data_IF_543381001028
#
_entry.id   IF_543381001028
#
_cell.length_a   1.000
_cell.length_b   1.000
_cell.length_c   1.000
_cell.angle_alpha   90.00
_cell.angle_beta   90.00
_cell.angle_gamma   90.00
#
_symmetry.space_group_name_H-M   'P 1'
#
loop_
_entity.id
_entity.type
_entity.pdbx_description
1 polymer ?
#
# COMPACT_ATOMS: atom_id res chain seq x y z
N UNK A 1 99.68 50.09 -22.20
CA UNK A 1 98.50 49.85 -23.19
C UNK A 1 97.48 49.18 -22.67
N UNK A 2 96.97 48.98 -21.53
CA UNK A 2 96.19 47.93 -20.49
C UNK A 2 94.79 48.18 -20.13
N UNK A 3 94.80 49.55 -19.99
CA UNK A 3 93.38 50.70 -19.29
C UNK A 3 92.22 51.04 -20.17
N UNK A 4 92.07 50.47 -21.68
CA UNK A 4 91.34 51.09 -22.46
C UNK A 4 90.10 49.71 -22.61
N UNK A 5 90.04 48.52 -22.09
CA UNK A 5 89.20 47.39 -22.54
C UNK A 5 88.60 47.09 -21.68
N UNK A 6 88.55 47.79 -20.43
CA UNK A 6 87.66 47.27 -18.89
C UNK A 6 86.57 48.46 -19.63
N UNK A 7 86.55 49.09 -19.54
CA UNK A 7 85.40 50.20 -19.81
C UNK A 7 84.53 49.70 -21.14
N UNK A 8 84.63 49.00 -21.87
CA UNK A 8 83.48 48.29 -23.08
C UNK A 8 83.30 46.79 -22.57
N UNK A 9 83.71 46.48 -21.37
CA UNK A 9 82.88 45.07 -21.00
C UNK A 9 82.27 45.63 -19.76
N UNK A 10 82.07 46.71 -19.44
CA UNK A 10 80.71 47.12 -17.98
C UNK A 10 79.61 47.42 -19.16
N UNK A 11 79.40 47.82 -20.22
CA UNK A 11 78.18 48.07 -21.26
C UNK A 11 77.59 46.97 -21.74
N UNK A 12 78.24 46.05 -22.06
CA UNK A 12 77.70 44.87 -22.12
C UNK A 12 76.42 44.28 -21.61
N UNK A 13 76.72 44.26 -19.77
CA UNK A 13 76.64 44.01 -18.81
C UNK A 13 75.69 44.04 -18.49
N UNK A 14 75.06 45.46 -18.65
CA UNK A 14 73.80 46.41 -18.94
C UNK A 14 72.42 45.75 -19.70
N UNK A 15 72.41 45.32 -20.76
CA UNK A 15 72.19 44.82 -21.61
C UNK A 15 71.58 43.50 -21.22
N UNK A 16 72.41 41.99 -20.62
CA UNK A 16 72.17 41.35 -20.23
C UNK A 16 70.87 40.93 -19.25
N UNK A 17 71.44 42.46 -18.20
CA UNK A 17 70.44 42.21 -16.77
C UNK A 17 68.95 43.13 -17.41
N UNK A 18 69.18 43.76 -18.52
CA UNK A 18 67.97 44.06 -18.95
C UNK A 18 66.93 43.14 -19.50
N UNK A 19 67.20 41.82 -20.45
CA UNK A 19 66.80 40.77 -21.17
C UNK A 19 65.94 39.71 -19.96
N UNK A 20 67.38 39.62 -18.67
CA UNK A 20 66.43 38.39 -17.57
C UNK A 20 65.35 39.20 -16.83
N UNK A 21 65.74 40.38 -16.73
CA UNK A 21 64.56 41.58 -16.16
C UNK A 21 63.40 41.05 -16.96
N UNK A 22 63.32 41.34 -18.32
CA UNK A 22 62.32 40.96 -19.35
C UNK A 22 61.87 39.69 -19.09
N UNK A 23 62.43 38.52 -19.39
CA UNK A 23 61.95 37.36 -19.32
C UNK A 23 61.37 36.98 -17.62
N UNK A 24 62.14 37.49 -16.29
CA UNK A 24 61.27 37.50 -15.16
C UNK A 24 59.87 37.91 -15.05
N UNK A 25 59.74 39.22 -15.76
CA UNK A 25 58.44 39.98 -15.44
C UNK A 25 57.24 38.91 -16.70
N UNK A 26 57.91 38.64 -17.69
CA UNK A 26 57.14 37.74 -18.82
C UNK A 26 56.56 36.39 -17.95
N UNK A 27 57.81 36.20 -17.56
CA UNK A 27 57.18 34.69 -16.56
C UNK A 27 56.23 34.80 -15.45
N UNK A 28 56.59 35.62 -14.64
CA UNK A 28 55.65 36.46 -13.45
C UNK A 28 54.42 36.82 -14.19
N UNK A 29 53.90 37.35 -14.90
CA UNK A 29 52.64 38.37 -15.83
C UNK A 29 52.20 36.53 -16.09
N UNK A 30 52.51 35.78 -17.00
CA UNK A 30 52.03 34.59 -17.01
C UNK A 30 51.38 33.77 -16.39
N UNK A 31 52.38 33.65 -15.41
CA UNK A 31 51.80 33.02 -13.63
C UNK A 31 50.80 34.02 -13.17
N UNK A 32 51.12 34.81 -13.19
CA UNK A 32 49.78 35.68 -12.56
C UNK A 32 48.45 35.16 -13.02
N UNK A 33 48.36 35.73 -14.46
CA UNK A 33 47.49 35.61 -15.46
C UNK A 33 46.63 33.88 -15.34
N UNK A 34 47.40 32.78 -15.35
CA UNK A 34 46.93 31.62 -15.25
C UNK A 34 46.16 31.78 -13.99
N UNK A 35 46.81 32.14 -13.03
CA UNK A 35 46.09 31.87 -11.51
C UNK A 35 45.61 32.74 -11.15
N UNK A 36 45.62 33.59 -12.05
CA UNK A 36 44.13 34.65 -11.65
C UNK A 36 42.92 34.33 -12.52
N UNK A 37 42.91 33.54 -14.05
CA UNK A 37 42.19 32.80 -14.60
C UNK A 37 41.76 31.57 -13.86
N UNK A 38 42.41 31.17 -13.51
CA UNK A 38 41.90 29.55 -12.68
C UNK A 38 40.64 29.87 -11.79
N UNK A 39 41.48 31.30 -10.00
CA UNK A 39 40.70 31.88 -9.59
C UNK A 39 39.78 31.91 -9.37
N UNK A 40 39.11 33.14 -10.80
CA UNK A 40 38.23 33.58 -11.17
C UNK A 40 37.19 32.38 -11.76
N UNK A 41 37.79 31.60 -12.66
CA UNK A 41 36.96 30.29 -13.10
C UNK A 41 36.59 29.68 -12.21
N UNK A 42 37.17 29.14 -11.16
CA UNK A 42 36.61 28.37 -9.82
C UNK A 42 35.91 29.24 -9.17
N UNK A 43 35.77 30.78 -8.78
CA UNK A 43 34.69 31.54 -8.13
C UNK A 43 33.15 31.34 -8.93
N UNK A 44 33.19 31.59 -10.22
CA UNK A 44 32.49 31.69 -11.12
C UNK A 44 31.66 30.16 -11.10
N UNK A 45 32.28 28.89 -11.20
CA UNK A 45 32.28 27.63 -10.84
C UNK A 45 31.23 27.28 -9.51
N UNK A 46 31.92 27.84 -8.44
CA UNK A 46 31.15 27.42 -7.15
C UNK A 46 29.96 28.52 -7.24
N UNK A 47 29.80 29.73 -7.71
CA UNK A 47 28.42 30.72 -7.69
C UNK A 47 27.74 30.03 -8.10
N UNK A 48 28.03 29.33 -9.38
CA UNK A 48 26.71 28.80 -10.54
C UNK A 48 26.06 27.40 -9.36
N UNK A 49 27.19 27.17 -8.78
CA UNK A 49 26.68 25.65 -8.23
C UNK A 49 25.92 26.04 -7.20
N UNK A 50 26.58 27.16 -6.53
CA UNK A 50 26.00 27.87 -4.86
C UNK A 50 24.16 28.21 -5.43
N UNK A 51 24.03 28.98 -6.70
CA UNK A 51 22.96 29.15 -7.15
C UNK A 51 21.91 28.23 -7.57
N UNK A 52 22.39 27.07 -8.42
CA UNK A 52 21.62 25.72 -8.61
C UNK A 52 21.33 25.17 -7.48
N UNK A 53 22.19 24.59 -6.41
CA UNK A 53 21.61 23.90 -4.97
C UNK A 53 20.57 25.33 -4.31
N UNK A 54 20.71 26.78 -4.40
CA UNK A 54 19.42 27.44 -3.95
C UNK A 54 18.32 27.15 -4.59
N UNK A 55 18.00 26.99 -6.13
CA UNK A 55 17.08 26.96 -6.56
C UNK A 55 16.83 25.90 -6.62
N UNK A 56 17.32 24.39 -6.43
CA UNK A 56 16.42 23.14 -6.54
C UNK A 56 15.96 23.28 -4.94
N UNK A 57 16.49 23.73 -3.59
CA UNK A 57 16.15 23.94 -2.71
C UNK A 57 14.54 24.94 -2.82
N UNK A 58 14.91 25.89 -3.11
CA UNK A 58 13.66 26.73 -3.73
C UNK A 58 12.40 25.44 -4.61
N UNK A 59 12.80 24.73 -5.34
CA UNK A 59 11.77 24.53 -6.23
C UNK A 59 11.19 22.87 -5.23
N UNK A 60 12.03 22.33 -4.34
CA UNK A 60 11.79 21.16 -3.34
C UNK A 60 10.48 21.99 -2.39
N UNK A 61 10.69 23.26 -1.63
CA UNK A 61 9.92 23.59 -0.94
C UNK A 61 8.74 24.45 -1.20
N UNK A 62 9.11 24.98 -3.06
CA UNK A 62 7.69 25.38 -3.35
C UNK A 62 6.49 24.34 -3.79
N UNK A 63 7.09 22.78 -4.06
CA UNK A 63 5.99 21.90 -4.44
C UNK A 63 5.27 21.16 -3.02
N UNK A 64 5.41 21.37 -1.75
CA UNK A 64 4.98 20.79 -1.04
C UNK A 64 3.23 20.95 -0.70
N UNK A 65 3.06 19.84 -0.68
CA UNK A 65 1.31 20.04 -0.14
C UNK A 65 0.72 19.65 1.17
N UNK A 66 0.06 20.36 1.70
CA UNK A 66 -0.43 20.04 2.88
C UNK A 66 -2.19 19.35 3.33
N UNK A 67 -1.97 19.12 4.51
CA UNK A 67 -3.54 18.12 4.39
C UNK A 67 -4.55 19.36 4.70
N UNK A 68 -5.31 19.42 4.22
CA UNK A 68 -6.74 20.47 4.64
C UNK A 68 -7.74 19.65 5.13
N UNK A 69 -8.33 20.00 6.76
CA UNK A 69 -9.31 19.26 7.27
C UNK A 69 -8.75 17.67 7.35
N UNK A 70 -10.00 16.66 8.08
CA UNK A 70 -9.98 15.66 8.60
C UNK A 70 -9.72 14.56 7.61
N UNK A 71 -8.96 12.57 7.57
CA UNK A 71 -8.73 12.06 6.21
C UNK A 71 -10.49 11.49 7.02
N UNK A 72 -11.08 10.54 6.23
CA UNK A 72 -12.12 9.90 6.05
C UNK A 72 -11.90 8.60 5.21
N UNK A 73 -12.31 7.51 6.00
CA UNK A 73 -11.98 6.11 5.25
C UNK A 73 -13.64 5.70 5.34
N UNK A 74 -13.85 4.98 4.03
CA UNK A 74 -14.93 4.45 3.58
C UNK A 74 -14.92 3.17 3.82
N UNK A 75 -16.01 2.38 4.11
CA UNK A 75 -15.88 0.77 4.36
C UNK A 75 -17.37 0.04 3.71
N UNK A 76 -17.01 -1.39 3.43
CA UNK A 76 -17.96 -1.97 2.84
C UNK A 76 -18.69 -2.11 4.53
N UNK A 77 -20.33 -2.69 4.02
CA UNK A 77 -20.98 -3.16 5.04
C UNK A 77 -20.63 -5.08 5.56
N UNK A 78 -20.68 -5.03 6.75
CA UNK A 78 -20.46 -6.87 6.23
C UNK A 78 -21.88 -7.20 5.80
N UNK A 79 -21.35 -8.48 5.20
CA UNK A 79 -22.53 -9.41 4.67
C UNK A 79 -22.29 -10.70 5.23
N UNK A 80 -23.12 -11.26 5.95
CA UNK A 80 -23.34 -12.32 6.36
C UNK A 80 -23.67 -13.64 5.54
N UNK A 81 -22.71 -14.86 5.37
CA UNK A 81 -22.95 -16.16 4.69
C UNK A 81 -23.75 -16.75 5.46
N UNK A 82 -23.66 -17.12 6.81
CA UNK A 82 -24.31 -18.71 8.08
C UNK A 82 -24.23 -17.53 9.56
N UNK A 83 -24.68 -17.41 10.15
CA UNK A 83 -25.00 -16.95 11.47
C UNK A 83 -24.83 -18.17 12.43
N UNK A 84 -24.91 -19.63 11.99
CA UNK A 84 -25.14 -20.69 13.00
C UNK A 84 -26.39 -20.81 13.86
N UNK A 85 -27.20 -19.53 13.85
CA UNK A 85 -28.06 -20.08 14.80
C UNK A 85 -29.06 -20.75 14.54
N UNK A 86 -29.49 -21.15 13.21
CA UNK A 86 -30.43 -21.86 12.78
C UNK A 86 -29.52 -23.43 12.85
N UNK A 87 -30.02 -24.67 13.30
CA UNK A 87 -29.17 -25.84 13.38
C UNK A 87 -30.05 -26.10 11.43
N UNK A 88 -30.22 -25.56 10.83
CA UNK A 88 -30.61 -25.48 9.16
C UNK A 88 -30.15 -27.27 8.84
N UNK A 89 -30.66 -27.63 7.43
CA UNK A 89 -30.12 -28.52 6.98
C UNK A 89 -28.46 -28.95 6.24
N UNK A 90 -28.24 -29.40 7.22
CA UNK A 90 -26.44 -29.81 6.85
C UNK A 90 -26.59 -31.16 6.14
N UNK A 91 -25.53 -31.60 5.06
CA UNK A 91 -25.85 -32.41 4.78
C UNK A 91 -24.17 -33.02 4.81
N UNK A 92 -23.99 -33.97 5.30
CA UNK A 92 -22.85 -35.04 6.09
C UNK A 92 -22.33 -35.90 4.87
N UNK A 93 -20.92 -35.80 5.16
CA UNK A 93 -20.43 -37.35 4.34
C UNK A 93 -20.42 -38.04 5.25
N UNK A 94 -20.41 -39.85 4.61
CA UNK A 94 -20.36 -40.44 5.50
C UNK A 94 -19.16 -40.92 6.99
N UNK A 95 -19.07 -41.02 8.01
CA UNK A 95 -18.06 -40.76 9.40
C UNK A 95 -17.79 -39.06 9.42
N UNK A 96 -19.09 -38.48 8.98
CA UNK A 96 -19.12 -36.99 9.44
C UNK A 96 -20.70 -37.00 10.29
N UNK A 97 -20.48 -35.97 11.34
CA UNK A 97 -21.55 -35.83 12.15
C UNK A 97 -21.64 -34.01 12.04
N UNK A 98 -22.52 -33.40 11.93
CA UNK A 98 -22.87 -32.14 12.49
C UNK A 98 -24.41 -31.91 13.57
N UNK A 99 -23.38 -30.88 14.76
CA UNK A 99 -24.55 -31.02 15.52
C UNK A 99 -24.49 -29.12 16.08
N UNK A 100 -25.65 -28.81 16.38
CA UNK A 100 -25.58 -27.54 17.33
C UNK A 100 -25.06 -27.64 18.69
N UNK A 101 -23.98 -26.62 18.66
CA UNK A 101 -23.37 -26.55 19.82
C UNK A 101 -24.07 -25.50 20.71
N UNK A 102 -24.85 -25.28 21.79
CA UNK A 102 -25.81 -24.30 22.74
C UNK A 102 -25.01 -24.20 24.07
N UNK A 103 -23.45 -23.88 24.11
CA UNK A 103 -23.11 -23.98 25.05
C UNK A 103 -21.85 -23.38 25.05
N UNK A 104 -20.95 -23.41 23.59
CA UNK A 104 -19.85 -22.95 23.67
C UNK A 104 -19.65 -22.62 21.98
N UNK A 105 -20.18 -20.87 22.52
CA UNK A 105 -20.54 -19.98 20.76
C UNK A 105 -19.70 -18.54 20.88
N UNK A 106 -19.50 -18.00 20.01
CA UNK A 106 -18.75 -16.66 19.92
C UNK A 106 -20.14 -16.00 19.58
N UNK A 107 -20.84 -15.41 18.70
CA UNK A 107 -22.14 -14.75 18.53
C UNK A 107 -23.51 -15.60 18.28
N UNK A 108 -24.24 -14.38 18.89
CA UNK A 108 -25.70 -14.97 19.39
C UNK A 108 -26.07 -16.23 20.30
N UNK A 109 -26.42 -17.17 19.89
CA UNK A 109 -26.60 -18.52 20.95
C UNK A 109 -26.50 -19.80 20.93
N UNK A 110 -25.65 -20.13 19.55
CA UNK A 110 -25.53 -20.98 18.79
C UNK A 110 -23.92 -21.87 17.84
N UNK A 111 -23.75 -22.72 17.64
CA UNK A 111 -22.60 -23.03 16.97
C UNK A 111 -22.72 -24.34 16.41
N UNK A 112 -21.42 -24.32 15.38
CA UNK A 112 -21.96 -25.36 14.53
C UNK A 112 -21.14 -26.78 15.15
N UNK A 113 -20.78 -27.63 15.18
CA UNK A 113 -20.21 -28.87 15.56
C UNK A 113 -19.71 -29.73 14.37
N UNK A 114 -19.17 -29.98 13.88
CA UNK A 114 -18.58 -30.73 12.62
C UNK A 114 -17.82 -31.75 13.08
N UNK A 115 -18.29 -32.90 13.78
CA UNK A 115 -17.17 -34.42 14.24
C UNK A 115 -16.56 -34.64 12.48
N UNK A 116 -15.26 -34.52 12.48
CA UNK A 116 -14.82 -35.92 11.96
C UNK A 116 -14.14 -36.90 12.37
N UNK A 117 -15.08 -38.08 11.90
CA UNK A 117 -14.33 -39.18 13.02
C UNK A 117 -12.75 -40.09 11.91
N UNK A 118 -12.86 -40.49 12.75
CA UNK A 118 -11.18 -41.54 12.43
C UNK A 118 -11.31 -42.07 11.01
N UNK A 119 -12.61 -42.59 10.45
CA UNK A 119 -13.02 -43.51 9.53
C UNK A 119 -13.07 -42.06 8.18
N UNK A 120 -12.94 -41.14 8.35
CA UNK A 120 -13.15 -40.30 7.31
C UNK A 120 -11.75 -40.08 6.52
N UNK A 121 -11.21 -39.81 5.49
CA UNK A 121 -10.11 -39.65 4.95
C UNK A 121 -10.10 -38.19 4.14
N UNK A 122 -9.82 -38.06 3.34
CA UNK A 122 -10.26 -36.46 3.00
C UNK A 122 -11.45 -35.94 1.73
N UNK A 123 -11.75 -34.80 1.26
CA UNK A 123 -12.71 -34.38 0.76
C UNK A 123 -13.81 -33.47 1.44
N UNK A 124 -15.07 -33.53 0.61
CA UNK A 124 -15.62 -32.77 0.86
C UNK A 124 -16.81 -33.13 2.65
N UNK A 125 -16.35 -32.79 4.09
CA UNK A 125 -16.91 -33.26 4.78
C UNK A 125 -17.99 -33.22 5.26
N UNK A 126 -18.64 -31.52 5.18
CA UNK A 126 -20.21 -31.40 5.56
C UNK A 126 -20.24 -30.31 4.51
N UNK A 127 -21.54 -29.55 4.25
CA UNK A 127 -21.62 -28.02 3.43
C UNK A 127 -23.32 -27.73 3.81
N UNK A 128 -23.61 -26.82 3.63
CA UNK A 128 -25.04 -26.22 3.81
C UNK A 128 -25.68 -25.51 2.48
N UNK A 129 -26.55 -25.39 2.31
CA UNK A 129 -27.13 -24.94 1.13
C UNK A 129 -27.66 -23.60 1.80
N UNK A 130 -27.26 -22.26 1.31
CA UNK A 130 -27.86 -20.77 2.00
C UNK A 130 -29.12 -20.42 0.65
N UNK A 131 -29.43 -19.31 1.36
CA UNK A 131 -29.94 -18.58 0.42
C UNK A 131 -28.89 -17.57 -0.75
N UNK A 132 -28.82 -17.40 -1.88
CA UNK A 132 -27.69 -16.89 -2.49
C UNK A 132 -27.24 -15.32 -1.57
N UNK A 133 -25.95 -15.32 -1.77
CA UNK A 133 -25.12 -13.96 -1.06
C UNK A 133 -24.10 -13.73 -2.11
N UNK A 134 -24.32 -12.23 -2.29
CA UNK A 134 -23.61 -11.56 -3.66
C UNK A 134 -22.61 -10.84 -2.62
N UNK A 135 -21.15 -11.86 -2.85
CA UNK A 135 -19.96 -11.05 -2.25
C UNK A 135 -19.19 -9.87 -3.17
N UNK A 136 -19.89 -9.34 -4.41
CA UNK A 136 -19.45 -8.32 -5.17
C UNK A 136 -20.35 -7.30 -5.52
N UNK A 137 -21.56 -7.52 -4.61
CA UNK A 137 -21.90 -5.58 -3.86
C UNK A 137 -22.16 -5.66 -3.00
N UNK A 138 -21.90 -4.92 -1.96
CA UNK A 138 -20.30 -4.77 -2.25
C UNK A 138 -19.43 -5.27 -2.11
N UNK A 139 -18.48 -5.27 -2.93
CA UNK A 139 -17.37 -5.76 -3.06
C UNK A 139 -16.43 -6.08 -1.65
N UNK A 140 -16.45 -7.47 -1.52
CA UNK A 140 -15.46 -8.42 -0.11
C UNK A 140 -14.50 -8.94 -0.99
N UNK A 141 -13.43 -8.72 -0.13
CA UNK A 141 -12.34 -9.32 -0.22
C UNK A 141 -11.57 -10.75 0.41
N UNK A 142 -12.46 -10.80 2.08
CA UNK A 142 -11.72 -11.48 2.46
C UNK A 142 -13.08 -12.36 3.17
N UNK A 143 -13.04 -13.06 3.81
CA UNK A 143 -14.25 -13.94 4.61
C UNK A 143 -13.05 -13.81 6.24
N UNK A 144 -14.33 -13.34 7.44
CA UNK A 144 -14.14 -13.76 8.77
C UNK A 144 -15.01 -15.19 9.23
N UNK A 145 -14.38 -15.47 10.06
CA UNK A 145 -15.23 -16.88 11.08
C UNK A 145 -14.67 -17.16 12.35
N UNK A 146 -15.27 -17.56 12.99
CA UNK A 146 -14.93 -17.82 14.37
C UNK A 146 -14.19 -19.33 14.33
N UNK A 147 -13.32 -20.14 14.40
CA UNK A 147 -13.17 -21.15 14.73
C UNK A 147 -12.63 -21.76 15.69
N UNK A 148 -12.91 -23.35 16.10
CA UNK A 148 -11.92 -23.48 17.51
C UNK A 148 -12.01 -25.20 16.98
N UNK A 149 -11.17 -26.12 17.21
CA UNK A 149 -10.91 -27.41 16.77
C UNK A 149 -10.22 -28.12 18.22
N UNK A 150 -10.96 -28.96 18.42
CA UNK A 150 -10.52 -30.07 19.73
C UNK A 150 -9.80 -30.60 19.86
N UNK A 151 -8.44 -30.67 18.40
CA UNK A 151 -6.80 -30.59 18.88
C UNK A 151 -6.55 -29.87 17.64
N UNK A 152 -5.06 -29.44 17.56
CA UNK A 152 -4.59 -28.61 16.92
C UNK A 152 -4.45 -29.39 15.38
N UNK A 153 -4.40 -28.30 14.66
CA UNK A 153 -4.43 -28.40 13.38
C UNK A 153 -2.79 -27.77 12.85
N UNK A 154 -2.32 -27.75 11.26
CA UNK A 154 -1.54 -27.37 10.32
C UNK A 154 -2.19 -26.56 9.93
N UNK A 155 -1.67 -25.05 8.85
CA UNK A 155 -2.41 -24.74 8.07
C UNK A 155 -2.55 -25.34 6.85
N UNK A 156 -4.06 -25.41 6.00
CA UNK A 156 -3.91 -26.11 5.02
C UNK A 156 -4.40 -27.47 5.20
N UNK A 157 -4.84 -28.23 6.69
CA UNK A 157 -5.64 -29.63 6.74
C UNK A 157 -6.56 -29.41 6.69
N UNK A 158 -7.18 -28.40 6.77
CA UNK A 158 -9.32 -27.86 6.49
C UNK A 158 -9.34 -26.94 6.08
N UNK A 159 -10.08 -26.75 4.43
CA UNK A 159 -10.83 -25.34 3.97
C UNK A 159 -12.17 -25.27 4.03
N UNK A 160 -12.44 -24.35 3.63
CA UNK A 160 -14.24 -23.56 3.95
C UNK A 160 -14.05 -23.53 2.44
N UNK A 161 -14.89 -23.86 1.74
CA UNK A 161 -15.35 -23.91 0.30
C UNK A 161 -16.46 -23.05 0.50
N UNK A 162 -16.67 -22.26 -0.69
CA UNK A 162 -17.95 -21.25 -1.47
C UNK A 162 -18.33 -22.24 -2.77
N UNK A 163 -19.50 -21.98 -2.87
CA UNK A 163 -19.91 -22.72 -4.29
C UNK A 163 -21.05 -22.16 -4.70
N UNK A 164 -21.10 -21.15 -6.25
CA UNK A 164 -22.55 -20.82 -6.43
C UNK A 164 -23.80 -21.85 -7.14
N UNK A 165 -23.54 -23.43 -6.61
CA UNK A 165 -24.11 -24.56 -7.32
C UNK A 165 -24.83 -25.40 -5.87
N UNK A 166 -25.63 -25.42 -5.59
CA UNK A 166 -26.34 -26.39 -4.65
C UNK A 166 -25.36 -27.81 -4.28
N UNK A 167 -24.53 -27.79 -3.00
CA UNK A 167 -23.94 -29.32 -2.70
C UNK A 167 -22.76 -28.74 -3.08
N UNK A 168 -22.20 -27.68 -3.15
CA UNK A 168 -20.37 -27.48 -3.51
C UNK A 168 -19.72 -28.42 -3.79
N UNK A 169 -20.22 -28.48 -5.11
CA UNK A 169 -20.04 -29.96 -6.44
C UNK A 169 -18.89 -28.89 -7.02
N UNK A 170 -19.09 -27.61 -7.73
CA UNK A 170 -18.13 -27.21 -8.33
C UNK A 170 -17.56 -25.59 -7.77
N UNK A 171 -17.13 -26.09 -6.73
CA UNK A 171 -16.09 -24.95 -5.75
C UNK A 171 -15.74 -23.70 -6.97
N UNK A 172 -16.00 -22.44 -6.27
CA UNK A 172 -15.54 -21.64 -6.44
C UNK A 172 -14.47 -21.10 -6.18
N UNK A 173 -14.27 -21.05 -4.39
CA UNK A 173 -13.57 -20.60 -3.54
C UNK A 173 -12.84 -21.91 -2.63
N UNK A 174 -11.64 -22.28 -2.36
CA UNK A 174 -11.32 -23.19 -1.48
C UNK A 174 -10.14 -22.34 -0.66
N UNK A 175 -10.49 -22.30 0.90
CA UNK A 175 -9.74 -21.46 0.99
C UNK A 175 -9.23 -21.72 2.44
N UNK A 176 -7.86 -22.17 2.49
CA UNK A 176 -7.40 -22.55 3.50
C UNK A 176 -7.40 -22.05 4.78
N UNK A 177 -8.20 -23.05 6.13
CA UNK A 177 -7.27 -22.93 7.51
C UNK A 177 -6.55 -22.62 8.02
N UNK A 178 -6.29 -21.60 8.85
CA UNK A 178 -4.71 -21.04 9.72
C UNK A 178 -4.51 -22.28 10.38
N UNK A 179 -3.25 -22.90 11.21
CA UNK A 179 -3.13 -23.59 12.14
C UNK A 179 -4.39 -23.38 13.31
N UNK A 180 -4.46 -24.31 13.87
CA UNK A 180 -5.34 -23.91 15.13
C UNK A 180 -5.05 -24.18 16.44
N UNK A 181 -4.73 -24.03 17.55
CA UNK A 181 -4.34 -24.49 18.87
C UNK A 181 -6.08 -25.17 19.47
N UNK A 182 -5.56 -26.57 20.10
CA UNK A 182 -6.80 -26.71 20.59
C UNK A 182 -7.17 -26.32 21.22
N UNK A 183 -8.85 -26.81 21.30
CA UNK A 183 -9.99 -26.19 22.56
C UNK A 183 -9.84 -24.85 22.53
N UNK A 184 -9.34 -24.00 21.67
CA UNK A 184 -9.19 -22.71 21.78
C UNK A 184 -9.33 -21.86 20.26
N UNK A 185 -10.47 -20.71 20.74
CA UNK A 185 -11.87 -19.90 19.70
C UNK A 185 -10.30 -19.25 19.13
N UNK A 186 -10.47 -19.11 17.99
CA UNK A 186 -9.48 -18.16 17.16
C UNK A 186 -10.65 -18.03 16.07
N UNK A 187 -10.93 -16.27 16.14
CA UNK A 187 -11.21 -15.81 14.80
C UNK A 187 -10.38 -15.45 13.67
N UNK A 188 -10.50 -15.73 12.40
CA UNK A 188 -9.68 -16.40 11.48
C UNK A 188 -9.83 -15.42 10.42
N UNK A 189 -9.32 -14.23 9.62
CA UNK A 189 -9.59 -13.76 8.45
C UNK A 189 -8.95 -14.07 7.40
N UNK A 190 -9.65 -14.80 6.19
CA UNK A 190 -8.95 -15.61 5.32
C UNK A 190 -9.15 -14.57 4.53
N UNK A 191 -8.33 -14.60 2.85
CA UNK A 191 -8.84 -13.67 1.51
C UNK A 191 -9.70 -14.72 0.81
N UNK A 192 -10.26 -14.34 -0.05
CA UNK A 192 -10.93 -14.74 -1.62
C UNK A 192 -9.66 -15.10 -1.99
N UNK A 193 -9.69 -15.88 -3.11
CA UNK A 193 -9.04 -16.29 -4.49
C UNK A 193 -9.50 -15.32 -5.72
N UNK A 194 -10.70 -15.51 -5.55
CA UNK A 194 -11.42 -14.71 -7.16
C UNK A 194 -12.25 -13.79 -6.67
N UNK A 195 -12.63 -13.01 -5.87
CA UNK A 195 -13.54 -12.29 -4.99
C UNK A 195 -14.80 -11.95 -6.44
N UNK A 196 -14.16 -11.10 -7.56
CA UNK A 196 -14.91 -10.34 -8.22
C UNK A 196 -16.08 -11.45 -8.97
N UNK A 197 -15.53 -13.35 -8.88
CA UNK A 197 -16.79 -14.10 -9.56
C UNK A 197 -17.92 -14.85 -8.48
N UNK A 198 -18.28 -13.98 -7.13
CA UNK A 198 -17.86 -14.73 -5.78
C UNK A 198 -19.82 -14.12 -5.98
N UNK A 199 -20.58 -14.14 -6.94
CA UNK A 199 -22.10 -13.17 -7.70
C UNK A 199 -23.11 -13.69 -6.95
N UNK A 200 -23.08 -15.08 -6.51
CA UNK A 200 -24.03 -15.63 -5.99
C UNK A 200 -23.88 -17.17 -5.09
N UNK A 201 -23.01 -16.59 -4.24
CA UNK A 201 -23.11 -17.68 -3.00
C UNK A 201 -23.86 -18.71 -2.93
N UNK A 202 -24.59 -19.82 -2.66
CA UNK A 202 -25.69 -20.24 -2.29
C UNK A 202 -25.03 -22.26 -1.52
N UNK A 203 -23.81 -22.12 -1.59
CA UNK A 203 -23.75 -23.26 -0.56
C UNK A 203 -21.89 -22.81 0.01
N UNK A 204 -21.82 -22.89 1.05
CA UNK A 204 -20.70 -23.11 2.19
C UNK A 204 -20.31 -24.25 2.46
N UNK A 205 -18.91 -25.01 2.89
CA UNK A 205 -18.44 -26.30 3.21
C UNK A 205 -17.61 -26.26 3.81
N UNK A 206 -16.80 -27.57 4.29
CA UNK A 206 -15.97 -27.41 5.15
C UNK A 206 -15.25 -29.06 4.14
N UNK A 207 -14.07 -29.13 3.86
CA UNK A 207 -13.56 -29.59 3.39
C UNK A 207 -12.33 -30.11 3.75
N UNK A 208 -11.54 -31.51 4.40
CA UNK A 208 -10.61 -32.11 5.00
C UNK A 208 -9.55 -32.11 3.99
N UNK A 209 -8.34 -31.34 3.94
CA UNK A 209 -7.64 -32.13 3.10
C UNK A 209 -6.59 -32.88 3.69
N UNK A 210 -6.50 -32.76 4.90
CA UNK A 210 -5.43 -33.94 5.30
C UNK A 210 -5.59 -34.99 6.80
N UNK A 211 -5.76 -35.89 6.75
CA UNK A 211 -6.44 -37.00 7.75
C UNK A 211 -5.51 -36.87 8.81
N UNK A 212 -6.08 -35.87 9.75
CA UNK A 212 -5.53 -35.57 11.20
C UNK A 212 -6.23 -36.57 12.42
N UNK A 213 -7.09 -37.78 11.73
CA UNK A 213 -7.65 -38.74 12.76
C UNK A 213 -8.76 -37.45 12.64
N UNK A 214 -9.63 -38.42 14.11
CA UNK A 214 -10.97 -38.03 15.02
C UNK A 214 -11.06 -36.99 15.51
N UNK A 215 -11.46 -35.81 14.99
CA UNK A 215 -11.49 -34.39 15.41
C UNK A 215 -13.10 -33.20 14.90
N UNK A 216 -12.98 -32.62 16.30
CA UNK A 216 -14.56 -31.55 16.35
C UNK A 216 -14.00 -30.27 15.99
N UNK A 217 -14.54 -29.53 14.34
CA UNK A 217 -14.77 -28.04 14.30
C UNK A 217 -15.23 -27.65 14.68
N UNK A 218 -16.03 -26.57 15.54
CA UNK A 218 -16.92 -26.07 15.86
C UNK A 218 -16.31 -24.21 15.11
N UNK A 219 -17.59 -24.32 14.24
CA UNK A 219 -17.35 -23.11 13.83
C UNK A 219 -18.91 -22.12 13.98
N UNK A 220 -18.86 -20.83 13.87
CA UNK A 220 -19.40 -19.78 14.32
C UNK A 220 -18.96 -18.69 13.67
N UNK A 221 -20.06 -17.65 13.24
CA UNK A 221 -20.53 -16.28 12.62
C UNK A 221 -19.37 -16.43 11.38
N UNK A 222 -20.06 -17.04 10.03
CA UNK A 222 -19.04 -16.97 8.79
C UNK A 222 -19.98 -15.83 8.35
N UNK A 223 -18.90 -15.00 7.85
CA UNK A 223 -19.25 -13.30 7.09
C UNK A 223 -18.37 -12.72 6.36
N UNK A 224 -18.58 -12.50 5.34
CA UNK A 224 -17.30 -11.30 5.05
C UNK A 224 -17.51 -9.75 5.58
N UNK A 225 -15.99 -9.61 6.60
CA UNK A 225 -16.48 -8.38 7.08
C UNK A 225 -16.47 -7.26 6.77
N UNK A 226 -16.38 -6.73 7.49
CA UNK A 226 -16.51 -4.85 7.29
C UNK A 226 -15.21 -4.96 7.34
N UNK A 227 -14.65 -4.09 5.87
CA UNK A 227 -13.75 -3.61 5.17
C UNK A 227 -13.23 -2.55 4.55
N UNK A 228 -12.39 -1.52 5.08
CA UNK A 228 -12.31 -0.28 4.69
C UNK A 228 -11.68 -0.26 3.35
N UNK A 229 -12.45 -0.16 2.10
CA UNK A 229 -12.32 0.20 0.78
C UNK A 229 -10.90 1.70 0.27
N UNK A 230 -11.29 2.28 0.86
CA UNK A 230 -11.21 3.68 0.27
C UNK A 230 -10.69 4.58 1.61
N UNK A 231 -9.91 5.47 1.18
CA UNK A 231 -9.02 6.18 2.07
C UNK A 231 -9.26 7.60 1.51
N UNK A 232 -9.65 8.84 1.95
CA UNK A 232 -9.58 9.86 1.41
C UNK A 232 -9.49 11.48 2.58
N UNK A 233 -8.79 11.98 1.57
CA UNK A 233 -8.37 13.41 2.35
C UNK A 233 -8.27 14.70 1.29
N UNK A 234 -8.25 15.60 2.03
CA UNK A 234 -7.82 16.78 0.83
C UNK A 234 -6.43 17.23 1.58
N UNK A 235 -5.85 17.69 -0.17
CA UNK A 235 -5.11 18.45 -0.07
C UNK A 235 -4.65 20.27 -0.80
N UNK A 236 -4.15 20.89 -0.36
CA UNK A 236 -4.04 21.95 -0.90
C UNK A 236 -2.34 22.34 -1.20
N UNK A 237 -2.03 23.14 -1.92
CA UNK A 237 -0.64 23.71 -2.20
C UNK A 237 -0.38 24.52 -1.09
N UNK A 238 0.81 23.97 -0.07
CA UNK A 238 1.37 24.96 0.91
C UNK A 238 1.78 26.16 0.43
N UNK A 239 2.43 26.63 -0.07
CA UNK A 239 2.67 27.62 -0.48
C UNK A 239 2.61 28.27 -1.69
N UNK A 240 2.44 29.52 -1.67
CA UNK A 240 2.33 29.86 -3.22
C UNK A 240 2.70 29.70 -4.36
N UNK A 241 3.12 28.68 -4.32
CA UNK A 241 3.87 28.34 -5.20
C UNK A 241 3.98 27.45 -6.25
N UNK A 242 4.92 26.60 -6.94
CA UNK A 242 4.39 25.86 -8.40
C UNK A 242 3.14 25.14 -8.06
N UNK A 243 2.30 25.07 -9.47
CA UNK A 243 1.59 23.94 -9.29
C UNK A 243 2.12 22.94 -8.96
N UNK A 244 1.06 22.00 -8.61
CA UNK A 244 1.63 20.48 -8.17
C UNK A 244 0.63 19.44 -9.61
N UNK A 245 1.43 18.78 -10.24
CA UNK A 245 0.81 18.28 -11.24
C UNK A 245 0.59 16.79 -10.41
N UNK A 246 -1.36 16.39 -10.25
CA UNK A 246 -2.00 15.13 -9.77
C UNK A 246 -2.73 14.90 -10.95
N UNK A 247 -1.74 14.51 -12.11
CA UNK A 247 -2.56 13.51 -13.28
C UNK A 247 -2.28 12.12 -12.72
N UNK A 248 -3.47 11.26 -13.06
CA UNK A 248 -3.59 9.72 -12.45
C UNK A 248 -4.06 9.16 -13.75
N UNK A 249 -3.71 7.88 -13.22
CA UNK A 249 -3.80 6.82 -14.47
C UNK A 249 -5.48 6.07 -13.77
N UNK A 250 -5.33 5.63 -15.23
CA UNK A 250 -6.75 4.68 -14.74
C UNK A 250 -6.16 3.28 -14.53
N UNK A 251 -6.92 2.16 -14.01
CA UNK A 251 -6.45 0.93 -13.17
C UNK A 251 -7.73 -0.08 -13.74
N UNK A 252 -7.50 -0.71 -15.04
CA UNK A 252 -7.96 -0.66 -15.79
C UNK A 252 -8.36 -2.51 -16.00
N UNK A 253 -7.35 -3.24 -14.96
CA UNK A 253 -8.24 -4.74 -14.56
C UNK A 253 -9.12 -4.72 -13.38
N UNK A 254 -8.64 -3.18 -12.74
CA UNK A 254 -9.17 -3.53 -11.33
C UNK A 254 -8.97 -3.99 -10.11
N UNK A 255 -7.16 -4.74 -9.81
CA UNK A 255 -6.91 -5.15 -8.99
C UNK A 255 -6.34 -3.74 -7.44
N UNK A 256 -6.37 -2.70 -8.28
CA UNK A 256 -6.61 -1.79 -7.07
C UNK A 256 -4.73 -1.43 -7.31
N UNK A 257 -3.66 -1.21 -8.26
CA UNK A 257 -2.52 -1.14 -8.65
C UNK A 257 -2.61 -0.10 -9.99
N UNK A 258 -1.46 0.77 -10.43
CA UNK A 258 -0.86 1.49 -11.10
C UNK A 258 0.51 0.82 -11.53
N UNK A 259 1.30 0.12 -11.07
CA UNK A 259 2.31 -0.20 -11.32
C UNK A 259 2.36 -1.01 -12.54
N UNK A 260 1.48 -1.62 -12.86
CA UNK A 260 1.39 -2.89 -13.83
C UNK A 260 0.60 -2.13 -15.63
N UNK A 261 -0.05 -1.14 -15.50
CA UNK A 261 -0.89 -0.87 -16.30
C UNK A 261 0.07 -0.23 -17.59
N UNK A 262 -0.24 -0.67 -18.77
CA UNK A 262 0.50 -0.59 -20.12
C UNK A 262 0.36 0.92 -20.09
N UNK A 263 -0.42 2.07 -19.53
CA UNK A 263 -0.28 3.07 -19.86
C UNK A 263 -0.51 4.16 -18.40
N UNK A 264 0.77 4.75 -18.39
CA UNK A 264 1.13 4.98 -17.20
C UNK A 264 0.77 7.02 -17.38
N UNK A 265 -0.04 7.41 -16.77
CA UNK A 265 -0.22 9.08 -16.86
C UNK A 265 0.19 9.87 -15.65
N UNK A 266 0.59 8.84 -14.32
CA UNK A 266 0.46 9.09 -12.91
C UNK A 266 1.70 9.71 -13.16
N UNK A 267 1.49 11.15 -12.05
CA UNK A 267 3.58 11.48 -11.75
C UNK A 267 3.64 11.55 -9.96
N UNK A 268 2.34 11.11 -9.69
CA UNK A 268 2.65 10.93 -8.41
C UNK A 268 2.93 9.62 -7.65
N UNK A 269 3.23 8.24 -6.98
CA UNK A 269 3.16 7.35 -6.36
C UNK A 269 2.41 7.30 -5.04
N UNK A 270 1.37 6.89 -4.69
CA UNK A 270 1.06 6.43 -3.73
C UNK A 270 1.20 5.37 -2.66
N UNK A 271 1.59 4.90 -1.57
CA UNK A 271 2.18 3.84 -1.11
C UNK A 271 1.19 3.92 0.47
N UNK A 272 0.42 2.62 0.51
CA UNK A 272 -0.36 1.92 0.96
C UNK A 272 1.07 1.24 2.36
N UNK A 273 0.89 1.51 3.42
CA UNK A 273 1.87 0.20 4.51
C UNK A 273 0.69 0.55 5.63
N UNK A 274 0.56 -1.12 6.35
CA UNK A 274 0.53 -1.21 7.80
C UNK A 274 1.39 -1.95 8.10
N UNK A 275 1.14 -2.80 9.58
CA UNK A 275 1.90 -3.80 10.26
C UNK A 275 2.10 -5.05 9.25
N UNK A 276 1.20 -5.21 8.51
CA UNK A 276 0.94 -6.82 8.00
C UNK A 276 1.84 -6.08 6.79
N UNK A 277 1.98 -5.14 5.98
CA UNK A 277 2.10 -5.61 4.84
C UNK A 277 3.05 -4.01 3.66
N UNK A 278 3.32 -3.64 2.82
CA UNK A 278 3.18 -2.46 2.06
C UNK A 278 2.88 -2.84 0.74
N UNK A 279 2.19 -2.21 0.47
CA UNK A 279 1.92 -1.47 -0.86
C UNK A 279 2.07 -0.66 -2.35
N UNK A 280 2.49 -0.66 -3.04
CA UNK A 280 3.02 0.76 -3.67
C UNK A 280 2.70 0.50 -4.92
N UNK A 281 2.43 2.16 -5.34
CA UNK A 281 1.82 2.55 -6.58
C UNK A 281 0.13 2.07 -6.46
N UNK A 282 -0.48 2.33 -5.55
CA UNK A 282 -1.73 2.13 -5.00
C UNK A 282 -2.44 2.87 -5.83
N UNK A 283 -3.83 2.28 -6.32
CA UNK A 283 -4.59 2.94 -7.26
C UNK A 283 -5.12 4.40 -6.39
N UNK A 284 -5.63 5.20 -7.15
CA UNK A 284 -6.28 6.64 -6.28
C UNK A 284 -6.77 7.39 -7.63
N UNK A 285 -7.87 8.31 -7.13
CA UNK A 285 -8.44 9.33 -7.92
C UNK A 285 -8.30 10.54 -7.30
N UNK A 286 -8.97 11.97 -8.20
CA UNK A 286 -8.80 12.94 -7.62
C UNK A 286 -10.06 13.40 -7.85
N UNK A 287 -10.68 14.55 -6.72
CA UNK A 287 -11.88 15.56 -7.20
C UNK A 287 -11.43 17.02 -6.71
N UNK A 288 -11.25 18.09 -7.92
CA UNK A 288 -10.93 18.84 -7.57
C UNK A 288 -12.37 19.61 -6.56
N UNK A 289 -12.15 20.82 -5.33
CA UNK A 289 -12.82 20.87 -4.42
C UNK A 289 -12.78 22.37 -4.97
N UNK A 290 -14.43 23.55 -4.92
CA UNK A 290 -14.66 24.27 -5.08
C UNK A 290 -14.43 25.50 -5.98
N UNK A 291 -13.45 26.53 -6.42
CA UNK A 291 -13.30 26.71 -7.66
C UNK A 291 -12.17 26.65 -8.27
N UNK A 292 -11.63 25.69 -8.67
CA UNK A 292 -10.89 24.81 -9.14
C UNK A 292 -11.23 25.10 -10.85
N UNK A 293 -10.36 25.07 -11.77
CA UNK A 293 -10.14 25.25 -13.17
C UNK A 293 -10.55 24.03 -14.18
N UNK A 294 -11.07 22.86 -13.33
CA UNK A 294 -10.89 21.44 -14.07
C UNK A 294 -10.05 20.60 -14.50
N UNK A 295 -8.25 21.74 -14.11
CA UNK A 295 -7.29 20.38 -14.54
C UNK A 295 -6.89 19.62 -13.56
N UNK A 296 -5.53 19.12 -14.02
CA UNK A 296 -5.07 18.14 -13.41
C UNK A 296 -3.76 18.66 -12.04
N UNK A 297 -3.62 20.19 -12.23
CA UNK A 297 -2.75 21.02 -11.50
C UNK A 297 -3.79 21.61 -9.81
N UNK A 298 -2.48 21.33 -8.79
CA UNK A 298 -3.41 21.88 -7.71
C UNK A 298 -2.37 23.29 -7.69
N UNK A 299 -2.89 23.92 -7.91
CA UNK A 299 -2.25 25.40 -8.01
C UNK A 299 -2.50 26.35 -6.41
N UNK A 300 -2.17 27.18 -6.28
CA UNK A 300 -2.30 28.20 -5.13
C UNK A 300 -3.57 28.63 -5.19
N UNK A 301 -4.34 28.28 -3.32
CA UNK A 301 -5.72 28.60 -3.01
C UNK A 301 -6.95 27.75 -3.40
N UNK A 302 -6.33 26.57 -4.69
CA UNK A 302 -7.31 25.51 -5.12
C UNK A 302 -7.19 24.40 -3.82
N UNK A 303 -8.05 23.18 -3.62
CA UNK A 303 -8.21 22.03 -3.13
C UNK A 303 -8.30 20.83 -3.91
N UNK A 304 -7.66 19.67 -3.52
CA UNK A 304 -8.22 18.37 -4.61
C UNK A 304 -8.23 17.48 -3.03
N UNK A 305 -9.36 16.73 -3.11
CA UNK A 305 -9.89 15.90 -2.67
C UNK A 305 -8.50 14.89 -3.69
N UNK A 306 -8.16 13.65 -2.47
CA UNK A 306 -7.42 12.57 -3.31
C UNK A 306 -8.10 11.35 -2.27
N UNK A 307 -8.94 10.45 -2.94
CA UNK A 307 -9.47 8.97 -2.89
C UNK A 307 -8.39 7.98 -3.27
N UNK A 308 -7.72 7.41 -1.92
CA UNK A 308 -6.88 6.12 -2.36
C UNK A 308 -7.68 5.22 -2.21
N UNK A 309 -7.49 4.06 -3.42
CA UNK A 309 -8.46 2.83 -3.19
C UNK A 309 -7.21 1.81 -1.99
N UNK A 310 -7.97 0.99 -0.96
CA UNK A 310 -7.01 0.13 -0.79
C UNK A 310 -7.28 -1.46 -0.36
N UNK A 311 -8.00 -1.59 -2.01
CA UNK A 311 -8.34 -2.62 -2.62
C UNK A 311 -7.26 -3.70 -2.88
N UNK A 312 -5.78 -3.06 -3.19
CA UNK A 312 -5.10 -4.00 -3.42
C UNK A 312 -3.89 -4.19 -2.27
N UNK A 313 -4.44 -3.77 -0.75
CA UNK A 313 -4.03 -4.19 0.23
C UNK A 313 -4.92 -6.04 0.96
N UNK A 314 -3.53 -6.81 0.87
CA UNK A 314 -3.86 -8.18 1.28
C UNK A 314 -3.54 -7.75 2.72
N UNK A 315 -3.68 -8.44 3.93
CA UNK A 315 -5.34 -8.55 3.88
C UNK A 315 -5.67 -6.73 3.98
N UNK A 316 -6.90 -6.58 3.39
CA UNK A 316 -7.91 -5.18 3.45
C UNK A 316 -7.48 -4.79 5.01
N UNK A 317 -7.56 -3.37 5.18
CA UNK A 317 -7.57 -2.77 6.48
C UNK A 317 -9.17 -2.71 7.18
N UNK A 318 -9.02 -3.42 8.49
CA UNK A 318 -10.48 -3.65 9.26
C UNK A 318 -9.97 -2.67 10.54
N UNK A 319 -10.83 -2.99 11.32
CA UNK A 319 -11.34 -2.59 12.79
C UNK A 319 -9.56 -2.42 13.71
N UNK A 320 -9.15 -1.39 13.82
CA UNK A 320 -8.11 -0.79 14.54
C UNK A 320 -6.52 -1.21 14.05
N UNK A 321 -6.35 -1.36 12.29
CA UNK A 321 -5.88 -1.04 11.93
C UNK A 321 -4.78 0.51 11.18
N UNK A 322 -3.88 0.19 11.79
CA UNK A 322 -2.97 1.23 12.12
C UNK A 322 -2.21 1.55 10.45
N UNK A 323 -2.60 2.63 9.86
CA UNK A 323 -1.83 2.21 8.17
C UNK A 323 -1.34 3.85 8.50
N UNK A 324 -0.38 3.70 6.93
CA UNK A 324 -0.22 4.95 6.80
C UNK A 324 0.28 4.95 4.96
N UNK A 325 -0.70 6.09 4.70
CA UNK A 325 0.07 6.67 3.22
C UNK A 325 0.95 7.48 2.71
N UNK A 326 1.83 7.25 1.79
CA UNK A 326 2.78 8.02 1.74
C UNK A 326 2.41 8.68 -0.08
N UNK A 327 2.17 10.04 -0.31
CA UNK A 327 2.80 10.41 -1.41
C UNK A 327 4.11 10.94 -1.88
N UNK A 328 4.73 10.28 -2.64
CA UNK A 328 5.91 10.48 -2.89
C UNK A 328 5.67 10.86 -4.67
N UNK A 329 6.44 12.17 -5.09
CA UNK A 329 6.25 12.89 -5.94
C UNK A 329 8.08 13.17 -6.77
N UNK A 330 7.88 13.15 -8.22
CA UNK A 330 9.21 13.13 -8.66
C UNK A 330 10.55 14.27 -8.42
N UNK A 331 9.30 15.57 -7.77
CA UNK A 331 9.75 17.19 -7.09
C UNK A 331 8.63 17.64 -6.32
N UNK A 332 9.61 18.13 -5.23
CA UNK A 332 8.66 18.17 -3.57
C UNK A 332 8.74 17.59 -2.53
N UNK A 333 8.60 18.03 -1.20
CA UNK A 333 8.66 17.37 -0.50
C UNK A 333 7.05 15.97 -0.34
N UNK A 334 7.97 14.71 -0.02
CA UNK A 334 6.91 13.34 0.19
C UNK A 334 5.54 14.11 1.08
N UNK A 335 4.52 13.69 1.55
CA UNK A 335 3.82 13.91 2.57
C UNK A 335 3.51 12.68 2.78
N UNK A 336 3.22 12.34 4.32
CA UNK A 336 2.98 11.26 4.87
C UNK A 336 1.90 11.37 5.75
N UNK A 337 1.15 10.41 5.66
CA UNK A 337 -0.22 10.51 6.14
C UNK A 337 -0.59 8.59 7.50
N UNK A 338 -0.60 9.34 8.70
CA UNK A 338 -0.60 7.81 9.60
C UNK A 338 -2.23 8.09 10.49
N UNK A 339 -2.93 6.94 10.41
CA UNK A 339 -3.92 6.89 11.15
C UNK A 339 -4.10 5.60 11.57
N UNK A 340 -4.86 5.82 12.77
CA UNK A 340 -5.81 4.44 12.83
C UNK A 340 -7.03 4.00 12.72
N UNK A 341 -7.41 3.02 12.49
CA UNK A 341 -9.42 2.97 12.38
C UNK A 341 -9.59 2.76 13.37
N UNK A 342 -10.92 3.37 13.70
CA UNK A 342 -11.54 2.56 14.92
C UNK A 342 -11.92 1.58 15.42
N UNK A 343 -12.29 0.82 16.63
CA UNK A 343 -12.31 -0.69 16.61
C UNK A 343 -13.84 -1.23 15.98
N UNK A 344 -14.71 -0.06 15.46
CA UNK A 344 -16.08 -0.43 15.14
C UNK A 344 -15.91 0.30 13.93
N UNK A 345 -16.12 -0.53 12.53
CA UNK A 345 -16.52 0.50 11.35
C UNK A 345 -18.05 0.72 11.38
N UNK A 346 -17.89 2.34 11.03
CA UNK A 346 -19.00 2.64 10.13
C UNK A 346 -18.74 2.82 8.68
N UNK A 347 -20.20 3.07 7.80
CA UNK A 347 -19.79 3.06 6.38
C UNK A 347 -19.07 4.33 5.79
N UNK A 348 -18.43 5.53 6.45
CA UNK A 348 -18.05 6.49 6.39
C UNK A 348 -17.47 6.94 7.82
N UNK A 349 -16.39 7.19 8.00
CA UNK A 349 -15.50 7.57 9.15
C UNK A 349 -14.88 8.72 9.16
N UNK A 350 -14.38 9.65 10.12
CA UNK A 350 -13.48 10.46 10.07
C UNK A 350 -12.34 10.33 11.07
N UNK A 351 -11.29 10.26 11.08
CA UNK A 351 -9.93 10.07 11.31
C UNK A 351 -9.20 10.68 11.77
N UNK A 352 -9.36 11.47 12.58
CA UNK A 352 -9.00 12.49 13.54
C UNK A 352 -7.65 12.24 14.44
#
# INVERSE_FOLDING_TARGET
MLHKNLGTLRRDQRGITGLETAIILIAFVVVASVFAYTVLSAGIFSSEKGKEAVHAGLEQARGSMELVGSVKATSVAATSIDTFESPGSWVASANITVATDTSDYKQGSNAADITVAAGFATGLAAYRNNTAVNLTSPQHYSLQVWVKSSAGTSAGDYQIVLDDTDGCGSTLEAIDLPALTAATWKQVTIDLATPTADTAIVCWGLTVVVDDGGQVLTFDNLEAPKEVTAISFVVANALDGEAINLSTSTDADSDGLLSDETTKNHVMTIIYADEDQRTTDVTWSKTELGKGDGDSLLEPGEKMQITVTTTAANPMPVADTTFRISLVREQGADMILERTLPSSLATEMDLN
#
